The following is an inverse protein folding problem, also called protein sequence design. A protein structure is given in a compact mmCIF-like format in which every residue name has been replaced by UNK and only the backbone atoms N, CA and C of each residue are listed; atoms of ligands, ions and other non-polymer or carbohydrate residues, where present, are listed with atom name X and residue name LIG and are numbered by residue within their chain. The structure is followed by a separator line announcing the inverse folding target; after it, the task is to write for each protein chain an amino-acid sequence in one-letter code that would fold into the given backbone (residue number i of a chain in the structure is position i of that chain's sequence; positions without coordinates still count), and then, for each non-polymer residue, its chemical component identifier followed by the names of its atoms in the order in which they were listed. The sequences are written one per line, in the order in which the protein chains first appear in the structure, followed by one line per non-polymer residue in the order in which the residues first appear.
data_IF_847572575066
#
_entry.id   IF_847572575066
#
_cell.length_a   1.000
_cell.length_b   1.000
_cell.length_c   1.000
_cell.angle_alpha   90.00
_cell.angle_beta   90.00
_cell.angle_gamma   90.00
#
_symmetry.space_group_name_H-M   'P 1'
#
loop_
_entity.id
_entity.type
_entity.pdbx_description
1 polymer ?
#
# COMPACT_ATOMS: atom_id res chain seq x y z
N UNK A 1 28.83 -1.35 -25.11
CA UNK A 1 29.66 0.02 -24.63
C UNK A 1 29.29 0.74 -24.14
N UNK A 2 28.78 1.12 -22.88
CA UNK A 2 28.06 2.53 -22.20
C UNK A 2 28.24 2.14 -21.40
N UNK A 3 28.68 3.57 -20.58
CA UNK A 3 29.26 3.73 -19.41
C UNK A 3 28.33 4.28 -18.30
N UNK A 4 28.89 3.18 -17.17
CA UNK A 4 27.90 3.30 -16.27
C UNK A 4 28.67 4.53 -15.02
N UNK A 5 28.34 5.31 -14.65
CA UNK A 5 28.98 6.42 -13.94
C UNK A 5 28.50 6.11 -12.28
N UNK A 6 29.73 5.40 -11.60
CA UNK A 6 29.72 5.87 -10.18
C UNK A 6 29.06 6.40 -9.55
N UNK A 7 28.06 6.58 -8.97
CA UNK A 7 27.17 7.62 -8.03
C UNK A 7 28.41 7.35 -7.12
N UNK A 8 29.24 7.97 -6.73
CA UNK A 8 29.24 8.77 -5.35
C UNK A 8 28.43 8.88 -4.40
N UNK A 9 28.06 8.14 -3.06
CA UNK A 9 27.06 8.25 -2.04
C UNK A 9 27.76 10.13 -1.58
N UNK A 10 27.09 10.80 -2.47
CA UNK A 10 27.12 12.16 -1.44
C UNK A 10 26.14 12.07 -0.49
N UNK A 11 26.59 12.12 0.64
CA UNK A 11 25.65 12.49 2.11
C UNK A 11 25.23 13.83 1.67
N UNK A 12 24.30 14.19 1.45
CA UNK A 12 23.73 15.46 0.74
C UNK A 12 23.02 15.97 1.90
N UNK A 13 23.56 16.38 2.92
CA UNK A 13 22.89 17.08 4.43
C UNK A 13 23.18 18.63 3.71
N UNK A 14 21.47 18.52 3.31
CA UNK A 14 21.24 20.08 2.70
C UNK A 14 21.03 20.71 4.06
N UNK A 15 21.89 21.47 4.71
CA UNK A 15 21.79 22.18 5.49
C UNK A 15 21.79 23.71 4.87
N UNK A 16 20.61 24.43 4.90
CA UNK A 16 20.38 25.46 4.01
C UNK A 16 20.55 26.64 5.29
N UNK A 17 21.33 27.48 5.61
CA UNK A 17 21.65 28.36 6.62
C UNK A 17 21.07 29.83 6.43
N UNK A 18 19.90 29.49 6.15
CA UNK A 18 19.17 31.06 6.77
C UNK A 18 19.66 31.55 8.05
N UNK A 19 20.50 32.71 7.96
CA UNK A 19 21.42 33.12 8.43
C UNK A 19 20.14 34.17 9.68
N UNK A 20 19.91 33.50 10.63
CA UNK A 20 18.99 34.58 12.14
C UNK A 20 18.63 33.31 12.83
N UNK A 21 17.87 32.35 12.45
CA UNK A 21 17.49 31.38 13.60
C UNK A 21 17.82 29.87 13.85
N UNK A 22 18.87 29.47 13.83
CA UNK A 22 19.68 28.17 14.13
C UNK A 22 18.25 27.79 15.54
N UNK A 23 17.75 26.89 15.12
CA UNK A 23 16.96 25.95 16.19
C UNK A 23 18.21 25.79 16.94
N UNK A 24 18.04 25.57 18.39
CA UNK A 24 18.95 25.65 19.42
C UNK A 24 18.85 23.76 19.78
N UNK A 25 18.09 22.88 18.96
CA UNK A 25 18.60 21.55 18.95
C UNK A 25 18.42 21.26 17.76
N UNK A 26 19.03 20.58 16.99
CA UNK A 26 19.29 20.03 15.61
C UNK A 26 19.34 18.33 15.93
N UNK A 27 18.22 17.55 15.22
CA UNK A 27 18.24 15.99 14.97
C UNK A 27 18.95 15.80 13.85
N UNK A 28 19.84 15.55 13.52
CA UNK A 28 20.32 14.37 12.71
C UNK A 28 20.20 12.88 12.18
N UNK A 29 18.84 12.73 11.81
CA UNK A 29 18.46 11.17 11.72
C UNK A 29 19.69 10.40 10.86
N UNK A 30 20.06 9.14 11.38
CA UNK A 30 21.22 8.30 10.71
C UNK A 30 20.75 6.68 10.72
N UNK A 31 19.64 6.91 11.06
CA UNK A 31 18.46 5.16 11.03
C UNK A 31 19.19 4.89 9.84
N UNK A 32 19.78 3.95 8.99
CA UNK A 32 20.01 3.03 8.28
C UNK A 32 18.44 2.39 7.85
N UNK A 33 18.59 1.82 6.79
CA UNK A 33 17.62 0.44 6.85
C UNK A 33 17.89 -0.92 7.44
N UNK A 34 16.88 -1.27 7.55
CA UNK A 34 16.68 -2.52 8.72
C UNK A 34 16.87 -3.92 7.70
N UNK A 35 17.86 -3.65 6.92
CA UNK A 35 18.82 -4.78 5.72
C UNK A 35 19.17 -5.93 7.09
N UNK A 36 19.57 -6.03 7.97
CA UNK A 36 20.30 -6.41 8.33
C UNK A 36 20.04 -7.14 9.66
N UNK A 37 18.91 -7.15 10.29
CA UNK A 37 17.90 -7.09 11.51
C UNK A 37 18.42 -6.26 12.87
N UNK A 38 19.12 -4.82 12.41
CA UNK A 38 19.43 -3.59 13.22
C UNK A 38 18.59 -3.23 14.06
N UNK A 39 17.74 -3.63 14.85
CA UNK A 39 16.42 -3.03 15.17
C UNK A 39 16.11 -1.88 15.72
N UNK A 40 17.44 -0.68 15.36
CA UNK A 40 17.47 0.30 16.15
C UNK A 40 17.26 1.86 14.96
N UNK A 41 16.77 2.46 15.89
CA UNK A 41 17.05 4.00 15.26
C UNK A 41 18.03 5.08 15.98
N UNK A 42 19.00 5.09 15.06
CA UNK A 42 20.40 6.02 15.20
C UNK A 42 19.73 7.25 14.84
N UNK A 43 20.38 8.48 16.09
CA UNK A 43 20.32 9.65 15.23
C UNK A 43 21.73 10.54 16.39
N UNK A 44 21.94 11.73 15.57
CA UNK A 44 23.11 12.81 16.19
C UNK A 44 22.29 13.89 16.60
N UNK A 45 22.64 14.02 17.79
CA UNK A 45 22.30 15.18 17.98
C UNK A 45 23.06 16.64 18.24
N UNK A 46 22.78 18.02 17.74
CA UNK A 46 23.71 19.04 17.86
C UNK A 46 22.78 19.78 18.78
N UNK A 47 23.36 19.76 19.67
CA UNK A 47 22.85 20.98 21.41
C UNK A 47 23.86 21.92 21.50
N UNK A 48 22.90 23.35 21.33
CA UNK A 48 23.87 24.93 22.06
C UNK A 48 24.44 24.59 23.47
N UNK A 49 25.09 24.79 23.63
CA UNK A 49 25.87 24.31 25.09
C UNK A 49 24.85 25.11 26.34
N UNK A 50 23.83 25.93 26.10
CA UNK A 50 23.18 26.88 26.75
C UNK A 50 22.17 25.76 27.16
N UNK A 51 21.94 24.48 27.11
CA UNK A 51 20.91 23.40 26.62
C UNK A 51 20.76 22.37 26.95
N UNK A 52 19.98 21.89 28.12
CA UNK A 52 20.09 20.40 28.80
C UNK A 52 19.10 19.19 27.94
N UNK A 53 19.62 18.58 27.53
CA UNK A 53 18.69 17.70 26.94
C UNK A 53 18.38 16.53 28.10
N UNK A 54 16.78 16.65 27.88
CA UNK A 54 16.06 15.80 29.13
C UNK A 54 15.92 14.48 29.12
N UNK A 55 15.57 14.55 27.63
CA UNK A 55 14.57 13.48 26.91
C UNK A 55 14.93 13.42 25.60
N UNK A 56 15.23 12.23 25.19
CA UNK A 56 15.33 12.14 23.59
C UNK A 56 14.12 10.47 23.32
N UNK A 57 13.80 10.63 22.68
CA UNK A 57 12.99 9.21 22.20
C UNK A 57 12.70 9.26 20.61
N UNK A 58 11.72 8.15 19.86
CA UNK A 58 11.52 7.32 18.60
C UNK A 58 9.89 7.42 18.95
N UNK A 59 9.33 8.57 18.46
CA UNK A 59 7.77 8.04 17.94
C UNK A 59 7.37 6.88 16.76
N UNK A 60 6.83 5.76 16.72
CA UNK A 60 7.21 4.94 15.47
C UNK A 60 5.79 4.11 15.19
N UNK A 61 5.61 3.86 13.89
CA UNK A 61 4.24 2.81 13.91
C UNK A 61 4.59 2.33 12.35
N UNK A 62 3.63 0.98 12.22
CA UNK A 62 3.85 0.53 10.86
C UNK A 62 2.76 1.07 9.64
N UNK A 63 1.81 2.42 9.96
CA UNK A 63 1.29 2.66 9.22
C UNK A 63 1.88 4.49 9.17
N UNK A 64 0.98 5.27 8.43
CA UNK A 64 1.17 6.34 8.25
C UNK A 64 -0.40 6.83 9.42
N UNK A 65 0.77 7.93 10.58
CA UNK A 65 -0.74 8.22 11.34
C UNK A 65 -0.44 9.57 11.20
N UNK A 66 -2.14 9.81 11.07
CA UNK A 66 -2.57 11.19 11.48
C UNK A 66 -1.96 12.62 12.32
N UNK A 67 -1.66 11.48 13.31
CA UNK A 67 -1.29 12.18 14.74
C UNK A 67 0.09 10.89 15.14
N UNK A 68 0.56 11.72 16.33
CA UNK A 68 1.49 11.36 16.46
C UNK A 68 1.25 10.35 18.45
N UNK A 69 0.20 10.84 18.28
CA UNK A 69 -0.62 9.94 20.02
C UNK A 69 -1.41 8.30 19.49
N UNK A 70 -0.57 8.43 18.11
CA UNK A 70 -1.26 6.79 17.72
C UNK A 70 -0.04 5.69 17.67
N UNK A 71 0.84 6.74 17.60
CA UNK A 71 2.34 6.13 17.55
C UNK A 71 2.85 5.69 18.25
N UNK A 72 3.67 4.50 18.61
CA UNK A 72 4.23 4.00 19.63
C UNK A 72 5.61 4.67 20.15
N UNK A 73 6.14 4.83 20.93
CA UNK A 73 7.10 5.38 21.65
C UNK A 73 8.08 4.43 22.19
N UNK A 74 9.35 4.90 22.08
CA UNK A 74 10.62 4.21 22.92
C UNK A 74 11.79 5.28 23.19
N UNK A 75 12.33 4.92 24.41
CA UNK A 75 12.91 6.11 24.20
C UNK A 75 14.63 6.04 24.07
N UNK A 76 15.55 6.89 24.34
CA UNK A 76 16.33 6.80 23.24
C UNK A 76 17.63 6.55 24.62
N UNK A 77 18.60 5.81 24.49
CA UNK A 77 20.18 6.09 24.92
C UNK A 77 21.19 6.89 24.28
N UNK A 78 22.10 7.45 25.04
CA UNK A 78 23.32 8.32 24.63
C UNK A 78 24.63 6.77 24.14
N UNK A 79 24.83 6.98 22.76
CA UNK A 79 25.76 5.92 22.61
C UNK A 79 26.99 6.10 23.61
N UNK A 80 27.36 5.59 24.00
CA UNK A 80 28.78 5.58 24.90
C UNK A 80 29.97 6.30 24.39
N UNK A 81 30.94 7.24 24.99
CA UNK A 81 31.49 8.15 24.30
C UNK A 81 32.63 7.24 23.84
N UNK A 82 33.02 6.72 22.33
CA UNK A 82 33.81 6.24 21.81
C UNK A 82 34.49 6.32 20.88
N UNK A 83 33.48 7.19 19.74
CA UNK A 83 33.56 7.30 18.15
C UNK A 83 32.52 8.74 17.88
N UNK A 84 31.73 9.36 18.60
CA UNK A 84 30.78 10.52 18.48
C UNK A 84 29.93 10.89 19.47
N UNK A 85 30.68 12.05 19.51
CA UNK A 85 29.57 12.92 20.49
C UNK A 85 28.39 13.38 20.35
N UNK A 86 27.08 12.99 21.04
CA UNK A 86 25.67 13.46 20.48
C UNK A 86 25.10 12.43 19.69
N UNK A 87 25.77 11.28 19.65
CA UNK A 87 25.06 9.79 19.26
C UNK A 87 23.83 9.58 19.90
N UNK A 88 22.79 8.78 19.83
CA UNK A 88 21.90 8.80 20.41
C UNK A 88 21.03 7.45 19.33
N UNK A 89 20.56 6.20 20.48
CA UNK A 89 20.04 5.11 19.57
C UNK A 89 18.67 4.77 20.73
N UNK A 90 17.96 4.17 20.02
CA UNK A 90 16.51 3.58 20.19
C UNK A 90 16.25 2.18 19.78
N UNK A 91 16.39 1.40 20.76
CA UNK A 91 15.82 -0.03 20.51
C UNK A 91 14.24 -0.24 20.30
N UNK A 92 14.20 -0.98 19.47
CA UNK A 92 12.73 -1.39 19.09
C UNK A 92 12.37 -2.62 19.51
N UNK A 93 11.63 -2.89 20.41
CA UNK A 93 11.49 -3.86 20.84
C UNK A 93 10.52 -5.31 20.29
N UNK A 94 9.46 -4.32 19.60
CA UNK A 94 9.03 -5.38 19.03
C UNK A 94 8.95 -5.43 17.41
N UNK A 95 10.00 -4.65 16.95
CA UNK A 95 11.05 -5.50 15.43
C UNK A 95 11.08 -6.54 15.37
N UNK A 96 11.07 -7.06 15.96
CA UNK A 96 11.36 -9.07 15.44
C UNK A 96 9.99 -9.50 14.88
N UNK A 97 8.78 -8.51 15.39
CA UNK A 97 7.58 -8.83 14.82
C UNK A 97 7.59 -8.16 13.36
N UNK A 98 8.47 -7.43 12.90
CA UNK A 98 8.10 -6.57 11.40
C UNK A 98 8.48 -7.24 10.53
N UNK A 99 8.05 -7.69 9.62
CA UNK A 99 8.43 -8.53 8.22
C UNK A 99 9.42 -7.65 7.59
N UNK A 100 9.63 -8.10 6.39
CA UNK A 100 9.83 -7.54 5.09
C UNK A 100 9.05 -6.93 4.34
N UNK A 101 9.80 -5.40 4.25
CA UNK A 101 8.33 -4.81 2.76
C UNK A 101 7.39 -3.96 3.66
N UNK A 102 7.15 -4.33 5.37
CA UNK A 102 6.70 -3.39 6.28
C UNK A 102 6.77 -2.09 6.00
N UNK A 103 6.42 -1.25 6.21
CA UNK A 103 6.75 0.48 5.79
C UNK A 103 6.55 1.08 7.18
N UNK A 104 7.48 1.67 7.59
CA UNK A 104 7.94 2.12 8.74
C UNK A 104 7.93 3.65 8.70
N UNK A 105 6.99 4.13 9.47
CA UNK A 105 6.83 5.25 9.53
C UNK A 105 7.83 6.07 11.22
N UNK A 106 8.25 6.85 11.39
CA UNK A 106 8.98 7.15 12.69
C UNK A 106 9.31 9.19 12.33
N UNK A 107 9.68 9.34 13.89
CA UNK A 107 9.66 10.56 14.65
C UNK A 107 10.65 11.04 15.43
N UNK A 108 11.89 11.18 15.19
CA UNK A 108 12.74 11.83 16.90
C UNK A 108 11.95 13.04 17.22
N UNK A 109 11.98 13.10 18.68
CA UNK A 109 11.65 13.68 19.84
C UNK A 109 12.87 14.05 20.52
N UNK A 110 12.72 15.22 21.04
CA UNK A 110 13.86 15.77 21.93
C UNK A 110 12.99 16.70 22.94
N UNK A 111 13.13 16.75 23.94
CA UNK A 111 12.75 17.31 24.91
C UNK A 111 14.10 18.29 25.87
N UNK A 112 13.95 19.40 25.86
CA UNK A 112 15.44 19.81 26.44
C UNK A 112 15.07 21.33 27.27
N UNK A 113 15.68 21.80 28.06
CA UNK A 113 15.56 23.15 28.60
C UNK A 113 16.50 23.78 28.74
N UNK A 114 16.80 25.32 28.86
CA UNK A 114 17.80 26.48 28.73
C UNK A 114 18.33 26.35 30.35
N UNK A 115 19.91 26.24 30.48
CA UNK A 115 20.49 26.19 31.81
C UNK A 115 19.80 27.66 32.25
N UNK A 116 19.38 27.11 33.57
CA UNK A 116 18.96 27.93 34.32
C UNK A 116 17.29 28.71 34.35
N UNK A 117 16.45 27.69 33.70
CA UNK A 117 15.42 27.55 33.06
C UNK A 117 14.86 26.76 33.41
N UNK A 118 13.26 26.58 34.05
CA UNK A 118 12.59 25.81 34.29
C UNK A 118 11.97 25.29 32.83
N UNK A 119 11.97 26.33 32.26
CA UNK A 119 11.20 26.19 30.92
C UNK A 119 11.41 25.02 29.82
N UNK A 120 10.57 24.05 29.05
CA UNK A 120 11.18 22.91 28.58
C UNK A 120 10.53 23.27 27.40
N UNK A 121 11.06 22.64 26.39
CA UNK A 121 10.32 22.57 24.95
C UNK A 121 11.04 21.25 24.17
N UNK A 122 10.38 21.21 23.28
CA UNK A 122 10.03 19.82 22.30
C UNK A 122 11.08 20.25 21.17
N UNK A 123 11.82 19.52 20.63
CA UNK A 123 12.18 19.65 18.71
C UNK A 123 11.85 18.39 18.38
N UNK A 124 11.86 18.32 17.22
CA UNK A 124 11.20 16.88 16.43
C UNK A 124 12.27 17.11 14.93
N UNK A 125 12.89 15.86 14.53
CA UNK A 125 14.11 15.81 13.44
C UNK A 125 13.04 15.88 11.98
N UNK A 126 11.94 16.50 12.12
CA UNK A 126 11.06 16.63 10.83
C UNK A 126 10.68 18.34 11.55
N UNK A 127 10.70 19.07 9.75
CA UNK A 127 10.37 20.70 9.90
C UNK A 127 8.67 20.71 10.31
N UNK A 128 8.21 21.90 10.18
CA UNK A 128 7.15 22.27 10.28
C UNK A 128 6.06 21.57 9.37
N UNK A 129 6.45 20.64 8.12
CA UNK A 129 5.36 19.79 7.75
C UNK A 129 4.67 18.51 8.70
N UNK A 130 5.73 17.99 9.62
CA UNK A 130 4.81 16.89 10.62
C UNK A 130 4.92 15.73 9.59
N UNK A 131 5.57 15.39 8.49
CA UNK A 131 5.70 14.50 8.00
C UNK A 131 6.90 13.76 8.12
N UNK A 132 6.49 12.38 8.80
CA UNK A 132 7.06 11.10 9.57
C UNK A 132 8.41 10.93 8.37
N UNK A 133 9.47 10.28 8.80
CA UNK A 133 10.50 9.40 8.18
C UNK A 133 9.49 8.72 7.58
N UNK A 134 10.34 7.92 6.61
CA UNK A 134 9.77 6.92 5.76
C UNK A 134 10.82 5.48 5.69
N UNK A 135 10.91 4.53 5.84
CA UNK A 135 11.60 3.44 5.96
C UNK A 135 11.04 2.00 5.36
N UNK A 136 11.87 1.01 4.71
CA UNK A 136 10.84 0.04 3.97
C UNK A 136 11.96 -1.24 5.07
N UNK A 137 11.43 -2.09 5.73
CA UNK A 137 11.83 -3.03 6.47
C UNK A 137 12.52 -3.77 5.37
N UNK A 138 14.04 -4.12 6.05
CA UNK A 138 14.42 -5.41 5.15
C UNK A 138 14.24 -5.18 3.48
N UNK A 139 14.48 -3.66 3.25
CA UNK A 139 14.58 -3.84 1.44
C UNK A 139 15.02 -2.60 1.31
N UNK A 140 16.32 -2.47 0.50
CA UNK A 140 16.93 -1.32 0.11
C UNK A 140 16.01 -0.86 -1.47
N UNK A 141 16.49 0.35 -2.05
CA UNK A 141 15.62 0.74 -2.95
C UNK A 141 15.78 0.82 -4.08
N UNK A 142 17.36 -0.68 -4.33
CA UNK A 142 17.69 -1.42 -5.29
C UNK A 142 16.52 -2.81 -5.43
N UNK A 143 16.26 -3.21 -4.02
CA UNK A 143 15.52 -4.07 -3.94
C UNK A 143 13.88 -3.41 -4.59
N UNK A 144 13.19 -2.61 -4.02
CA UNK A 144 12.17 -2.13 -4.22
C UNK A 144 12.36 -1.78 -6.09
N UNK A 145 12.98 -1.40 -6.74
CA UNK A 145 13.19 -1.03 -7.59
C UNK A 145 13.15 -2.36 -8.74
N UNK A 146 13.66 -3.37 -7.85
CA UNK A 146 13.64 -4.75 -9.03
C UNK A 146 12.56 -5.27 -8.59
N UNK A 147 11.38 -5.35 -7.82
CA UNK A 147 10.79 -5.59 -7.46
C UNK A 147 9.56 -5.10 -8.07
N UNK A 148 9.69 -3.68 -8.86
CA UNK A 148 8.47 -3.33 -9.30
C UNK A 148 8.93 -3.36 -10.98
N UNK A 149 10.50 -3.78 -11.46
CA UNK A 149 11.04 -3.92 -12.69
C UNK A 149 10.28 -5.16 -13.12
N UNK A 150 10.57 -6.35 -12.19
CA UNK A 150 9.55 -7.48 -12.29
C UNK A 150 7.78 -7.60 -12.57
N UNK A 151 7.48 -6.63 -11.96
CA UNK A 151 5.49 -6.55 -12.38
C UNK A 151 5.69 -5.82 -13.73
N UNK A 152 6.25 -4.55 -14.00
CA UNK A 152 6.54 -3.84 -15.06
C UNK A 152 7.28 -4.73 -16.20
N UNK A 153 7.85 -5.41 -16.59
CA UNK A 153 7.78 -6.25 -17.25
C UNK A 153 7.20 -7.39 -17.51
N UNK A 154 6.11 -7.85 -16.33
CA UNK A 154 4.74 -8.72 -16.22
C UNK A 154 3.83 -8.08 -17.50
N UNK A 155 3.44 -6.79 -16.57
CA UNK A 155 2.46 -5.81 -17.14
C UNK A 155 2.59 -5.47 -18.45
N UNK A 156 4.09 -5.64 -18.99
CA UNK A 156 4.77 -5.51 -20.47
C UNK A 156 4.02 -6.33 -21.55
N UNK A 157 4.56 -7.54 -21.12
CA UNK A 157 4.33 -8.86 -21.74
C UNK A 157 2.91 -8.90 -22.20
N UNK A 158 1.90 -8.71 -21.02
CA UNK A 158 0.42 -8.70 -20.47
C UNK A 158 -0.04 -7.90 -22.00
N UNK A 159 0.37 -6.99 -22.03
CA UNK A 159 -0.16 -5.37 -22.91
C UNK A 159 0.09 -5.71 -24.47
N UNK A 160 1.25 -6.50 -24.54
CA UNK A 160 1.97 -6.44 -25.83
C UNK A 160 1.23 -8.09 -26.23
N UNK A 161 0.98 -9.04 -25.59
CA UNK A 161 0.33 -9.80 -25.85
C UNK A 161 -1.49 -9.44 -25.87
N UNK A 162 -1.95 -9.04 -25.38
CA UNK A 162 -3.14 -7.81 -25.25
C UNK A 162 -3.62 -7.15 -26.61
N UNK A 163 -2.90 -7.01 -27.23
CA UNK A 163 -2.63 -5.72 -28.57
C UNK A 163 -2.23 -6.59 -29.63
N UNK A 164 -2.53 -8.24 -29.24
CA UNK A 164 -2.72 -9.42 -30.55
C UNK A 164 -3.87 -10.05 -31.06
N UNK A 165 -5.02 -9.03 -30.82
CA UNK A 165 -6.24 -9.58 -30.51
C UNK A 165 -6.42 -10.82 -29.54
N UNK A 166 -6.79 -10.53 -28.72
CA UNK A 166 -7.16 -11.79 -27.67
C UNK A 166 -8.73 -12.18 -28.29
N UNK A 167 -8.85 -13.06 -28.98
CA UNK A 167 -10.42 -13.71 -29.34
C UNK A 167 -10.86 -14.36 -28.23
N UNK A 168 -11.91 -13.97 -28.15
CA UNK A 168 -12.43 -14.75 -26.33
C UNK A 168 -12.62 -15.99 -26.26
N UNK A 169 -12.09 -16.87 -27.05
CA UNK A 169 -11.99 -18.20 -27.74
C UNK A 169 -10.83 -18.69 -26.72
N UNK A 170 -9.66 -17.92 -25.76
CA UNK A 170 -8.37 -18.49 -25.18
C UNK A 170 -8.57 -18.63 -23.61
N UNK A 171 -9.94 -18.96 -23.44
CA UNK A 171 -10.50 -19.54 -21.78
C UNK A 171 -9.75 -20.65 -21.73
N UNK A 172 -8.57 -21.19 -21.84
CA UNK A 172 -8.54 -22.14 -20.98
C UNK A 172 -6.87 -22.45 -20.31
N UNK A 173 -6.70 -21.40 -19.90
CA UNK A 173 -5.39 -21.31 -18.83
C UNK A 173 -6.39 -20.33 -17.15
N UNK A 174 -6.11 -20.63 -16.04
CA UNK A 174 -6.98 -20.95 -15.41
C UNK A 174 -7.01 -19.19 -14.11
N UNK A 175 -6.84 -18.30 -15.06
CA UNK A 175 -6.45 -17.14 -14.17
C UNK A 175 -7.48 -16.00 -15.07
N UNK A 176 -8.45 -15.42 -14.70
CA UNK A 176 -8.48 -13.98 -14.60
C UNK A 176 -8.88 -12.95 -15.66
N UNK A 177 -9.34 -13.23 -16.74
CA UNK A 177 -9.27 -12.39 -17.99
C UNK A 177 -10.59 -12.17 -18.35
N UNK A 178 -10.83 -11.48 -17.29
CA UNK A 178 -12.35 -9.97 -17.07
C UNK A 178 -11.60 -8.85 -17.20
N UNK A 179 -12.23 -8.49 -18.02
CA UNK A 179 -12.52 -6.57 -17.51
C UNK A 179 -13.21 -6.27 -16.09
N UNK A 180 -12.65 -5.58 -15.97
CA UNK A 180 -13.16 -4.50 -14.97
C UNK A 180 -13.35 -2.95 -15.12
N UNK A 181 -14.59 -2.53 -15.18
CA UNK A 181 -14.40 -0.92 -15.72
C UNK A 181 -14.73 -0.27 -14.84
N UNK A 182 -13.94 1.53 -14.59
CA UNK A 182 -14.46 2.10 -13.82
C UNK A 182 -14.80 3.23 -15.39
N UNK A 183 -16.22 3.87 -14.93
CA UNK A 183 -17.22 4.34 -15.66
C UNK A 183 -17.13 4.65 -17.41
N UNK A 184 -18.28 5.05 -18.24
CA UNK A 184 -18.07 4.92 -19.14
C UNK A 184 -17.50 3.59 -20.28
N UNK A 185 -17.00 2.68 -19.60
CA UNK A 185 -16.43 1.29 -19.94
C UNK A 185 -17.37 0.33 -19.34
N UNK A 186 -17.68 -0.35 -21.04
CA UNK A 186 -18.69 -1.48 -20.87
C UNK A 186 -18.00 -2.51 -20.03
N UNK A 187 -18.44 -3.55 -19.39
CA UNK A 187 -17.64 -5.07 -19.20
C UNK A 187 -18.61 -6.03 -20.00
N UNK A 188 -18.08 -6.96 -20.81
CA UNK A 188 -18.86 -8.09 -21.31
C UNK A 188 -18.36 -8.90 -19.78
N UNK A 189 -19.12 -9.35 -18.91
CA UNK A 189 -19.39 -9.79 -17.54
C UNK A 189 -18.71 -11.13 -17.20
N UNK A 190 -18.48 -11.51 -18.58
CA UNK A 190 -18.30 -13.12 -19.11
C UNK A 190 -17.07 -13.95 -17.86
N UNK A 191 -16.51 -13.14 -17.23
CA UNK A 191 -15.11 -13.72 -16.66
C UNK A 191 -14.99 -12.72 -15.10
N UNK A 192 -15.83 -12.31 -14.65
CA UNK A 192 -15.27 -11.86 -13.50
C UNK A 192 -15.84 -12.53 -11.96
N UNK A 193 -16.63 -14.06 -12.24
CA UNK A 193 -17.00 -14.83 -11.71
C UNK A 193 -15.61 -15.40 -10.83
N UNK A 194 -14.57 -15.55 -11.86
CA UNK A 194 -13.17 -16.21 -11.63
C UNK A 194 -12.09 -15.36 -10.70
N UNK A 195 -12.31 -13.98 -10.86
CA UNK A 195 -11.75 -13.19 -10.18
C UNK A 195 -11.61 -13.06 -8.04
N UNK A 196 -12.52 -13.91 -7.48
CA UNK A 196 -12.40 -14.05 -6.83
C UNK A 196 -11.96 -15.82 -6.04
N UNK A 197 -12.63 -16.93 -7.11
CA UNK A 197 -11.80 -17.92 -7.21
C UNK A 197 -10.26 -18.35 -7.17
N UNK A 198 -9.82 -17.65 -7.98
CA UNK A 198 -8.18 -18.02 -8.33
C UNK A 198 -7.46 -16.93 -7.41
N UNK A 199 -7.89 -15.64 -6.56
CA UNK A 199 -7.74 -15.13 -5.47
C UNK A 199 -7.76 -16.02 -4.52
N UNK A 200 -8.44 -17.04 -4.01
CA UNK A 200 -9.04 -17.99 -3.05
C UNK A 200 -7.43 -18.90 -3.83
N UNK A 201 -7.50 -19.25 -4.91
CA UNK A 201 -6.64 -20.62 -5.18
C UNK A 201 -5.44 -20.17 -5.55
N UNK A 202 -4.68 -19.03 -5.73
CA UNK A 202 -3.14 -18.67 -5.09
C UNK A 202 -3.14 -18.24 -4.19
N UNK A 203 -3.72 -17.94 -3.29
CA UNK A 203 -3.89 -17.60 -1.37
C UNK A 203 -4.03 -19.07 -0.34
N UNK A 204 -3.32 -19.85 -0.83
CA UNK A 204 -2.99 -20.59 0.18
C UNK A 204 -2.46 -20.10 1.44
N UNK A 205 -3.50 -19.69 2.48
CA UNK A 205 -3.53 -18.68 3.54
C UNK A 205 -1.83 -18.63 4.47
N UNK A 206 -1.46 -19.36 4.27
CA UNK A 206 0.16 -20.15 4.86
C UNK A 206 1.13 -19.08 4.14
N UNK A 207 0.57 -18.63 2.99
CA UNK A 207 1.94 -17.22 2.33
C UNK A 207 0.86 -15.91 2.21
N UNK A 208 1.19 -15.13 2.85
CA UNK A 208 1.17 -13.41 2.66
C UNK A 208 2.11 -12.98 2.00
N UNK A 209 2.47 -13.72 0.79
CA UNK A 209 3.90 -13.76 0.05
C UNK A 209 3.15 -13.54 -1.73
N UNK A 210 2.77 -12.89 -2.08
CA UNK A 210 2.31 -12.70 -3.61
C UNK A 210 3.19 -13.03 -4.41
N UNK A 211 3.36 -13.85 -5.42
CA UNK A 211 4.57 -13.53 -6.04
C UNK A 211 4.25 -12.48 -7.12
N UNK A 212 5.45 -11.83 -7.60
CA UNK A 212 5.39 -10.89 -8.89
C UNK A 212 5.25 -11.32 -10.00
N UNK A 213 4.01 -12.34 -10.19
CA UNK A 213 3.77 -12.90 -11.40
C UNK A 213 2.18 -12.65 -12.09
N UNK A 214 1.71 -13.17 -12.86
CA UNK A 214 0.09 -13.11 -12.92
C UNK A 214 -0.56 -12.50 -12.32
N UNK A 215 -1.20 -11.16 -12.45
CA UNK A 215 -2.02 -10.58 -11.97
C UNK A 215 -3.20 -11.06 -11.38
N UNK A 216 -4.32 -10.88 -10.07
CA UNK A 216 -5.60 -11.21 -9.78
C UNK A 216 -5.86 -10.74 -10.39
N UNK A 217 -6.17 -9.39 -11.06
CA UNK A 217 -6.75 -8.63 -12.08
C UNK A 217 -6.24 -7.86 -13.41
N UNK A 218 -6.80 -7.99 -14.70
CA UNK A 218 -6.13 -7.18 -15.26
C UNK A 218 -7.09 -5.84 -15.54
N UNK A 219 -7.02 -4.77 -15.97
CA UNK A 219 -7.63 -3.04 -15.74
C UNK A 219 -7.41 -2.86 -17.35
N UNK A 220 -9.09 -2.47 -17.75
CA UNK A 220 -8.91 -2.15 -19.08
C UNK A 220 -9.73 -1.04 -19.75
N UNK A 221 -9.62 -0.25 -20.67
CA UNK A 221 -10.14 1.30 -20.88
C UNK A 221 -10.23 0.97 -22.55
N UNK A 222 -11.65 1.56 -22.86
CA UNK A 222 -12.16 1.96 -24.17
C UNK A 222 -10.94 2.35 -24.92
N UNK A 223 -10.64 2.32 -26.26
CA UNK A 223 -9.85 3.16 -27.39
C UNK A 223 -10.30 4.64 -27.77
N UNK A 224 -11.53 4.73 -27.49
CA UNK A 224 -12.37 5.88 -27.75
C UNK A 224 -12.89 6.32 -27.24
N UNK A 225 -13.53 7.85 -27.42
CA UNK A 225 -14.40 8.69 -26.49
C UNK A 225 -16.04 8.39 -26.85
N UNK A 226 -16.05 7.01 -27.67
CA UNK A 226 -16.85 6.36 -27.65
C UNK A 226 -17.66 6.14 -26.33
N UNK A 227 -18.62 6.18 -26.06
CA UNK A 227 -19.67 6.36 -24.75
C UNK A 227 -20.08 4.81 -24.86
N UNK A 228 -19.45 3.63 -24.12
CA UNK A 228 -19.30 2.33 -24.34
C UNK A 228 -20.61 1.93 -23.27
N UNK A 229 -21.53 1.20 -24.42
CA UNK A 229 -22.99 1.05 -23.99
C UNK A 229 -22.77 -0.27 -22.58
N UNK A 230 -23.36 0.10 -21.85
CA UNK A 230 -22.69 -1.10 -20.89
C UNK A 230 -23.78 -2.04 -21.19
N UNK A 231 -24.50 -2.13 -21.82
CA UNK A 231 -25.71 -3.19 -22.34
C UNK A 231 -24.90 -3.48 -23.70
N UNK A 232 -24.19 -3.22 -24.29
CA UNK A 232 -23.65 -3.69 -25.57
C UNK A 232 -22.76 -5.56 -24.82
N UNK A 233 -23.91 -6.48 -25.35
CA UNK A 233 -23.39 -8.29 -25.25
C UNK A 233 -21.82 -8.62 -26.02
N UNK A 234 -21.57 -7.57 -26.90
CA UNK A 234 -20.16 -7.71 -27.30
C UNK A 234 -19.64 -6.22 -27.30
N UNK A 235 -18.55 -6.53 -26.89
CA UNK A 235 -17.76 -5.21 -26.85
C UNK A 235 -17.49 -5.14 -28.43
N UNK A 236 -17.87 -3.88 -29.21
CA UNK A 236 -17.34 -3.82 -30.12
C UNK A 236 -16.62 -2.50 -30.12
N UNK A 237 -14.85 -3.25 -30.26
CA UNK A 237 -13.87 -2.39 -31.03
C UNK A 237 -12.87 -1.94 -29.17
N UNK A 238 -11.52 -1.78 -29.88
CA UNK A 238 -10.75 -2.69 -28.69
C UNK A 238 -10.53 -1.84 -27.26
N UNK A 239 -10.61 -2.68 -26.35
CA UNK A 239 -10.26 -2.59 -24.86
C UNK A 239 -8.47 -2.18 -25.27
N UNK A 240 -7.69 -1.27 -24.54
CA UNK A 240 -6.77 -1.42 -24.33
C UNK A 240 -6.43 -1.48 -22.35
N UNK A 241 -5.39 -2.43 -22.02
CA UNK A 241 -4.93 -2.70 -21.23
C UNK A 241 -4.32 -1.57 -20.11
N UNK A 242 -4.82 -0.90 -19.24
CA UNK A 242 -4.68 0.31 -18.42
C UNK A 242 -3.77 -0.10 -16.96
N UNK A 243 -4.30 -1.32 -16.92
CA UNK A 243 -3.18 -1.65 -15.62
C UNK A 243 -3.35 -3.10 -15.06
N UNK A 244 -3.06 -3.61 -13.76
CA UNK A 244 -3.40 -4.57 -13.26
C UNK A 244 -3.49 -4.50 -11.94
N UNK A 245 -4.48 -5.92 -11.04
CA UNK A 245 -3.93 -5.58 -9.83
C UNK A 245 -3.75 -6.74 -8.77
N UNK A 246 -3.25 -6.77 -7.65
CA UNK A 246 -2.94 -7.96 -7.18
C UNK A 246 -3.67 -8.04 -5.93
N UNK A 247 -4.21 -9.00 -4.99
CA UNK A 247 -5.54 -9.25 -4.52
C UNK A 247 -5.02 -10.18 -3.61
N UNK A 248 -5.43 -9.74 -2.07
CA UNK A 248 -5.39 -11.17 -1.08
C UNK A 248 -6.51 -10.84 -0.30
N UNK A 249 -6.65 -11.98 0.43
CA UNK A 249 -7.93 -11.91 1.23
C UNK A 249 -7.27 -11.51 2.88
N UNK A 250 -8.85 -10.50 2.85
CA UNK A 250 -8.10 -9.85 4.32
C UNK A 250 -8.51 -10.68 5.46
N UNK A 251 -7.39 -11.49 5.93
CA UNK A 251 -7.56 -12.60 6.77
C UNK A 251 -7.25 -11.89 7.85
N UNK A 252 -6.41 -10.88 8.28
CA UNK A 252 -5.82 -10.43 9.64
C UNK A 252 -5.84 -9.00 8.99
N UNK A 253 -6.16 -7.89 9.98
CA UNK A 253 -6.48 -6.51 9.82
C UNK A 253 -5.02 -5.86 10.31
N UNK A 254 -4.20 -6.70 11.32
CA UNK A 254 -2.71 -6.22 11.68
C UNK A 254 -1.72 -6.56 10.77
N UNK A 255 -2.10 -7.14 9.74
CA UNK A 255 -1.26 -8.04 8.53
C UNK A 255 -1.70 -7.82 7.06
N UNK A 256 -0.32 -6.73 6.52
CA UNK A 256 -0.68 -6.89 5.08
C UNK A 256 -0.02 -8.19 4.41
N UNK A 257 -0.16 -8.16 2.96
CA UNK A 257 0.37 -8.74 2.15
C UNK A 257 1.55 -8.36 1.98
N UNK A 258 2.19 -9.11 1.46
CA UNK A 258 3.41 -8.92 0.80
C UNK A 258 3.88 -8.83 -0.39
N UNK A 259 4.77 -8.41 -1.61
CA UNK A 259 4.98 -9.07 -3.19
C UNK A 259 6.32 -8.79 -3.24
N UNK A 260 7.39 -9.23 -2.65
CA UNK A 260 8.90 -8.85 -2.93
C UNK A 260 9.32 -7.94 -1.91
N UNK A 261 9.73 -6.52 -2.51
CA UNK A 261 9.93 -5.71 -1.57
C UNK A 261 8.83 -4.41 -1.67
N UNK A 262 7.48 -4.71 -2.08
CA UNK A 262 6.93 -3.70 -2.52
C UNK A 262 6.22 -2.98 -1.10
N UNK A 263 6.68 -1.53 -0.89
CA UNK A 263 6.38 -1.24 0.44
C UNK A 263 4.42 -1.42 0.97
N UNK A 264 4.79 -1.79 1.94
CA UNK A 264 3.58 -2.50 3.03
C UNK A 264 1.86 -1.17 2.51
N UNK A 265 2.45 0.38 2.77
CA UNK A 265 1.82 1.42 2.79
C UNK A 265 0.98 1.48 1.66
N UNK A 266 1.58 0.88 0.11
CA UNK A 266 0.83 1.08 -1.04
C UNK A 266 -0.39 0.17 -0.99
N UNK A 267 -0.32 -0.83 -0.15
CA UNK A 267 -1.76 -1.94 -0.06
C UNK A 267 -2.94 -1.56 0.59
N UNK A 268 -4.10 -1.34 0.37
CA UNK A 268 -5.03 -0.46 0.82
C UNK A 268 -5.86 -1.98 0.93
N UNK A 269 -7.52 -1.79 1.69
CA UNK A 269 -8.38 -2.13 1.38
C UNK A 269 -9.28 -2.31 0.44
N UNK A 270 -9.94 -3.03 -0.44
CA UNK A 270 -11.10 -3.30 -1.23
C UNK A 270 -11.93 -3.63 -0.19
N UNK A 271 -13.26 -3.04 0.01
CA UNK A 271 -13.92 -3.24 0.67
C UNK A 271 -14.78 -4.53 0.24
N UNK A 272 -15.37 -5.58 1.20
CA UNK A 272 -16.64 -6.66 0.99
C UNK A 272 -17.69 -6.15 0.51
N UNK A 273 -18.15 -6.43 -0.72
CA UNK A 273 -19.59 -6.01 -1.60
C UNK A 273 -19.52 -6.83 -2.84
N UNK A 274 -20.50 -6.21 -3.42
CA UNK A 274 -21.01 -6.44 -4.56
C UNK A 274 -20.34 -5.99 -6.02
N UNK A 275 -19.89 -6.14 -6.66
CA UNK A 275 -19.67 -5.60 -8.11
C UNK A 275 -21.18 -5.41 -8.98
N UNK A 276 -21.70 -4.52 -9.56
CA UNK A 276 -22.40 -4.33 -10.02
C UNK A 276 -22.83 -4.04 -11.60
N UNK A 277 -23.17 -4.70 -12.52
CA UNK A 277 -23.01 -4.43 -13.64
C UNK A 277 -22.77 -3.09 -14.55
N UNK A 278 -23.44 -2.32 -13.62
CA UNK A 278 -23.05 -0.24 -13.79
C UNK A 278 -21.42 -0.18 -13.76
N UNK A 279 -20.62 -1.11 -13.77
CA UNK A 279 -18.91 -0.71 -12.99
C UNK A 279 -19.21 -0.18 -11.18
N UNK A 280 -20.11 -0.27 -11.42
CA UNK A 280 -20.37 0.28 -9.59
C UNK A 280 -20.19 -0.77 -8.75
N UNK A 281 -19.88 -0.32 -7.38
CA UNK A 281 -19.82 -1.13 -6.53
C UNK A 281 -20.86 -1.11 -4.96
N UNK A 282 -21.45 -2.13 -4.78
CA UNK A 282 -22.43 -1.96 -3.51
C UNK A 282 -21.84 -2.67 -2.26
N UNK A 283 -21.07 -1.76 -1.65
CA UNK A 283 -20.79 -1.85 0.00
C UNK A 283 -21.01 -2.91 1.15
N UNK A 284 -21.05 -4.20 1.44
CA UNK A 284 -21.22 -4.89 2.04
C UNK A 284 -20.81 -5.00 3.70
N UNK A 285 -19.68 -3.74 4.31
CA UNK A 285 -18.81 -4.05 4.89
C UNK A 285 -19.27 -4.20 6.58
N UNK A 286 -18.33 -4.84 6.85
CA UNK A 286 -19.08 -5.57 8.34
C UNK A 286 -19.39 -4.01 9.29
N UNK A 287 -20.34 -4.49 10.70
CA UNK A 287 -20.23 -3.44 11.44
C UNK A 287 -18.76 -3.30 12.27
N UNK A 288 -18.16 -2.38 12.26
CA UNK A 288 -16.96 -2.36 12.89
C UNK A 288 -17.31 -0.67 13.91
N UNK A 289 -16.36 -0.39 14.68
CA UNK A 289 -15.52 0.55 15.14
C UNK A 289 -14.79 1.24 14.49
N UNK A 290 -13.96 1.10 14.15
CA UNK A 290 -12.65 1.19 13.15
C UNK A 290 -12.44 0.34 12.05
N UNK A 291 -12.54 1.25 10.67
CA UNK A 291 -12.41 0.82 9.30
C UNK A 291 -11.45 -0.24 9.41
N UNK A 292 -11.38 -1.17 8.53
CA UNK A 292 -10.60 -2.37 7.86
C UNK A 292 -10.31 -3.27 9.23
N UNK A 293 -11.04 -3.19 10.41
CA UNK A 293 -10.34 -4.05 11.68
C UNK A 293 -11.19 -5.22 11.72
N UNK A 294 -12.14 -5.64 11.20
CA UNK A 294 -12.80 -6.81 10.96
C UNK A 294 -12.39 -7.59 9.59
N UNK A 295 -11.23 -9.07 9.53
CA UNK A 295 -11.47 -9.76 8.70
C UNK A 295 -13.10 -10.29 8.12
N UNK A 296 -12.84 -9.92 7.06
CA UNK A 296 -14.14 -10.72 6.43
C UNK A 296 -13.60 -11.90 5.41
N UNK A 297 -14.18 -13.63 5.45
CA UNK A 297 -13.88 -14.64 4.94
C UNK A 297 -15.09 -15.38 4.70
N UNK A 298 -14.42 -16.12 3.06
CA UNK A 298 -15.94 -16.88 2.67
C UNK A 298 -16.42 -17.63 3.56
N UNK A 299 -17.70 -18.05 3.98
CA UNK A 299 -18.85 -19.22 4.12
C UNK A 299 -17.71 -20.80 3.54
N UNK A 300 -17.38 -21.48 3.78
CA UNK A 300 -17.25 -22.55 2.94
C UNK A 300 -16.36 -23.16 2.26
N UNK A 301 -15.29 -21.81 2.01
CA UNK A 301 -14.17 -22.33 1.05
C UNK A 301 -13.17 -23.45 0.89
N UNK A 302 -12.47 -24.27 0.33
CA UNK A 302 -12.05 -25.31 0.74
C UNK A 302 -11.04 -25.31 1.62
N UNK A 303 -10.45 -24.01 1.68
CA UNK A 303 -9.12 -23.80 2.73
C UNK A 303 -9.53 -23.00 3.62
N UNK A 304 -11.10 -22.45 4.09
CA UNK A 304 -11.59 -21.83 4.76
C UNK A 304 -10.66 -22.77 6.57
N UNK A 305 -9.99 -21.87 7.19
CA UNK A 305 -9.52 -22.54 8.58
C UNK A 305 -10.25 -22.57 9.31
N UNK A 306 -11.07 -23.70 10.38
CA UNK A 306 -11.75 -23.53 11.09
C UNK A 306 -12.05 -22.18 11.48
N UNK A 307 -13.55 -21.56 10.77
CA UNK A 307 -13.99 -20.54 11.29
C UNK A 307 -12.70 -19.86 12.35
N UNK A 308 -12.44 -18.51 11.06
CA UNK A 308 -11.45 -17.49 12.50
C UNK A 308 -11.69 -17.03 13.61
N UNK A 309 -11.20 -18.12 14.43
CA UNK A 309 -11.95 -17.97 15.90
C UNK A 309 -12.76 -16.54 16.34
N UNK A 310 -14.00 -16.51 16.65
CA UNK A 310 -14.32 -15.03 16.80
C UNK A 310 -15.44 -14.44 15.89
N UNK A 311 -15.19 -15.04 14.77
CA UNK A 311 -15.81 -13.96 13.48
C UNK A 311 -17.22 -14.69 13.58
N UNK A 312 -18.09 -13.51 13.54
CA UNK A 312 -19.28 -14.20 13.15
C UNK A 312 -19.54 -15.32 11.81
N UNK A 313 -20.50 -15.71 11.43
CA UNK A 313 -20.58 -16.32 9.93
C UNK A 313 -21.54 -15.01 9.14
N UNK A 314 -20.67 -14.61 8.26
CA UNK A 314 -21.12 -13.49 7.24
C UNK A 314 -22.02 -13.90 6.65
N UNK A 315 -22.91 -13.11 6.47
CA UNK A 315 -24.37 -14.10 5.91
C UNK A 315 -24.08 -12.40 4.84
N UNK A 316 -23.91 -12.47 3.38
CA UNK A 316 -23.75 -11.34 2.62
C UNK A 316 -25.43 -11.23 2.45
N UNK A 317 -25.92 -9.56 2.63
CA UNK A 317 -27.14 -9.10 2.14
C UNK A 317 -27.31 -9.77 1.17
N UNK A 318 -28.81 -10.41 1.03
CA UNK A 318 -29.03 -10.68 -0.61
C UNK A 318 -28.84 -9.28 -0.91
N UNK A 319 -28.19 -9.42 -2.74
CA UNK A 319 -27.91 -9.25 -3.84
C UNK A 319 -28.64 -7.86 -3.80
N UNK A 320 -28.46 -6.24 -3.79
CA UNK A 320 -29.63 -5.73 -3.93
C UNK A 320 -30.12 -5.59 -4.76
N UNK A 321 -31.68 -5.54 -5.46
CA UNK A 321 -32.16 -5.96 -5.91
C UNK A 321 -32.33 -4.60 -6.72
N UNK A 322 -31.55 -4.16 -7.59
CA UNK A 322 -31.44 -3.18 -8.97
C UNK A 322 -32.71 -3.76 -10.11
N UNK A 323 -33.33 -2.38 -9.70
CA UNK A 323 -34.59 -2.66 -10.66
C UNK A 323 -34.90 -2.98 -11.46
N UNK A 324 -33.61 -3.23 -12.30
CA UNK A 324 -33.59 -3.23 -13.57
C UNK A 324 -33.39 -4.57 -14.21
N UNK A 325 -34.57 -4.73 -15.41
CA UNK A 325 -34.76 -6.41 -15.13
C UNK A 325 -33.98 -7.04 -16.48
N UNK A 326 -32.75 -6.30 -17.02
CA UNK A 326 -31.40 -6.55 -17.88
C UNK A 326 -30.68 -6.89 -16.70
N UNK A 327 -30.67 -7.89 -15.51
CA UNK A 327 -29.44 -7.95 -14.86
C UNK A 327 -29.79 -9.06 -14.30
N UNK A 328 -29.96 -9.99 -15.20
CA UNK A 328 -30.16 -11.91 -15.23
C UNK A 328 -29.29 -12.59 -14.61
N UNK A 329 -27.74 -11.75 -14.43
CA UNK A 329 -26.56 -12.47 -14.04
C UNK A 329 -25.80 -12.07 -12.60
N UNK A 330 -25.88 -12.67 -11.74
CA UNK A 330 -25.45 -13.00 -10.05
C UNK A 330 -24.87 -11.43 -10.43
N UNK A 331 -24.72 -10.25 -9.33
CA UNK A 331 -23.83 -9.90 -8.68
C UNK A 331 -22.93 -10.58 -8.21
N UNK A 332 -21.31 -10.15 -8.44
CA UNK A 332 -20.32 -10.95 -8.00
C UNK A 332 -20.22 -10.14 -6.81
N UNK A 333 -20.49 -10.92 -5.68
CA UNK A 333 -19.51 -10.66 -4.36
C UNK A 333 -18.33 -11.27 -4.35
N UNK A 334 -17.84 -10.18 -3.57
CA UNK A 334 -16.34 -11.11 -2.86
C UNK A 334 -16.03 -10.15 -0.90
N UNK A 335 -15.70 -10.96 -0.82
CA UNK A 335 -15.36 -10.50 0.83
C UNK A 335 -14.03 -9.51 0.54
N UNK A 336 -13.82 -9.04 1.87
CA UNK A 336 -12.73 -7.80 1.79
C UNK A 336 -11.42 -8.08 1.48
N UNK A 337 -10.85 -7.52 0.78
CA UNK A 337 -9.41 -7.46 0.82
C UNK A 337 -8.56 -6.79 0.86
N UNK A 338 -6.81 -7.09 0.54
CA UNK A 338 -5.93 -6.56 0.66
C UNK A 338 -5.77 -6.43 -1.01
N UNK A 339 -5.73 -5.04 -1.30
CA UNK A 339 -5.35 -4.70 -3.21
C UNK A 339 -4.43 -3.88 -3.29
N UNK A 340 -3.46 -4.00 -4.43
CA UNK A 340 -2.90 -3.60 -4.97
C UNK A 340 -2.86 -3.07 -6.52
N UNK A 341 -3.02 -1.54 -6.83
CA UNK A 341 -3.11 -1.55 -8.03
C UNK A 341 -1.68 -1.17 -8.88
N UNK A 342 -1.47 -1.47 -10.28
CA UNK A 342 -0.28 -1.00 -11.25
C UNK A 342 -1.46 -0.73 -12.19
N UNK A 343 -1.09 0.60 -12.82
CA UNK A 343 -1.46 1.57 -14.20
C UNK A 343 -0.25 2.00 -15.03
N UNK A 344 -0.67 1.29 -16.00
CA UNK A 344 0.17 2.23 -17.13
C UNK A 344 0.14 3.54 -16.81
N UNK A 345 1.50 4.28 -16.89
CA UNK A 345 1.40 5.84 -16.63
C UNK A 345 1.30 5.95 -18.18
N UNK A 346 -0.08 7.67 -18.52
CA UNK A 346 -0.38 8.07 -19.31
C UNK A 346 1.18 8.89 -20.05
N UNK A 347 1.83 9.52 -19.57
CA UNK A 347 3.21 9.28 -19.68
C UNK A 347 3.70 8.22 -20.23
N UNK A 348 4.28 8.00 -21.24
CA UNK A 348 5.02 7.36 -22.14
C UNK A 348 6.28 6.28 -21.72
N UNK A 349 7.02 8.07 -20.37
CA UNK A 349 8.32 7.36 -20.34
C UNK A 349 7.83 7.28 -18.39
N UNK A 350 7.59 7.23 -18.06
CA UNK A 350 7.15 7.52 -16.51
C UNK A 350 6.91 5.90 -16.25
N UNK A 351 6.34 4.81 -17.01
CA UNK A 351 6.37 3.42 -16.99
C UNK A 351 4.92 2.98 -16.42
N UNK A 352 5.38 2.43 -14.78
CA UNK A 352 3.97 2.43 -14.07
C UNK A 352 3.90 2.85 -12.78
N UNK A 353 2.47 3.11 -12.64
CA UNK A 353 2.10 3.86 -11.25
C UNK A 353 1.69 3.10 -10.13
N UNK A 354 1.73 3.52 -8.78
CA UNK A 354 0.96 2.25 -7.70
C UNK A 354 0.08 3.60 -7.42
N UNK A 355 -0.76 3.13 -7.22
CA UNK A 355 -2.16 4.20 -6.91
C UNK A 355 -3.59 3.40 -6.74
N UNK A 356 -4.29 3.69 -5.36
CA UNK A 356 -5.49 3.09 -5.11
C UNK A 356 -6.67 3.22 -6.03
N UNK A 357 -6.37 4.61 -6.64
CA UNK A 357 -7.24 4.99 -8.06
C UNK A 357 -6.32 4.71 -9.07
N UNK A 358 -7.10 5.10 -9.92
CA UNK A 358 -5.90 5.28 -11.42
C UNK A 358 -5.82 6.71 -11.27
N UNK A 359 -4.79 7.26 -11.85
CA UNK A 359 -4.23 8.43 -11.83
C UNK A 359 -4.61 9.25 -12.99
N UNK A 360 -4.90 10.28 -12.19
CA UNK A 360 -5.68 10.99 -13.38
C UNK A 360 -5.82 11.06 -14.26
N UNK A 361 -7.17 11.63 -15.45
CA UNK A 361 -6.96 11.37 -16.94
C UNK A 361 -7.40 9.92 -17.44
N UNK A 362 -7.84 9.03 -16.73
CA UNK A 362 -8.24 8.18 -17.54
C UNK A 362 -9.50 8.37 -17.25
N UNK A 363 -10.84 8.55 -18.89
CA UNK A 363 -12.23 7.79 -18.46
C UNK A 363 -12.45 7.48 -17.24
N UNK A 364 -13.07 7.22 -16.35
CA UNK A 364 -13.62 6.21 -15.85
C UNK A 364 -14.83 6.45 -14.27
N UNK A 365 -15.41 5.54 -13.27
CA UNK A 365 -16.04 5.56 -12.33
C UNK A 365 -15.50 6.74 -11.42
N UNK A 366 -16.00 7.14 -10.81
CA UNK A 366 -15.16 8.04 -9.34
C UNK A 366 -15.60 6.75 -8.60
N UNK A 367 -14.91 6.10 -7.99
CA UNK A 367 -15.08 5.00 -7.38
C UNK A 367 -15.60 5.52 -5.82
N UNK A 368 -17.24 4.48 -5.63
CA UNK A 368 -17.57 5.02 -4.45
C UNK A 368 -17.05 5.04 -3.39
N UNK A 369 -17.40 6.34 -2.58
CA UNK A 369 -16.25 6.75 -1.45
C UNK A 369 -16.02 5.18 -0.63
N UNK A 370 -14.82 5.02 -0.22
CA UNK A 370 -14.71 4.09 1.06
C UNK A 370 -14.65 2.84 0.13
N UNK A 371 -14.83 2.32 -0.84
CA UNK A 371 -15.02 0.90 -1.69
C UNK A 371 -13.29 0.75 -1.56
N UNK A 372 -12.01 1.64 -1.59
CA UNK A 372 -11.09 1.66 -1.47
C UNK A 372 -10.67 2.27 -0.45
N UNK A 373 -9.66 1.81 0.72
CA UNK A 373 -9.06 3.08 1.89
C UNK A 373 -8.01 2.20 2.12
N UNK A 374 -6.75 3.36 2.75
CA UNK A 374 -6.35 2.77 4.03
C UNK A 374 -6.21 2.41 5.02
N UNK A 375 -5.89 0.98 5.56
CA UNK A 375 -6.48 0.93 7.01
C UNK A 375 -5.86 2.03 8.12
N UNK A 376 -6.57 1.56 9.28
CA UNK A 376 -6.15 2.48 10.24
C UNK A 376 -5.49 1.42 11.33
N UNK A 377 -5.91 0.28 11.26
CA UNK A 377 -6.03 -0.85 12.05
C UNK A 377 -3.92 -1.39 12.30
N UNK A 378 -3.05 -0.87 11.44
CA UNK A 378 -1.97 -1.40 11.43
C UNK A 378 -1.06 -0.87 12.27
N UNK A 379 -1.23 -1.00 13.51
CA UNK A 379 0.00 -0.79 14.72
C UNK A 379 1.30 -1.13 13.72
#
# INVERSE_FOLDING_TARGET
MSKFQVFHFLICAVVIFVSGCSAPVLVADETQNWEDNTQYFNATLVVDDDFIIEEVWVSYARHYWPDMTAANRVEAEQVEAGSQAGAWRALVTEAPTFWKADSLFYVWGVKYRKQGSDETRTAYSVPNTREPHRRIVACSDASIEATLAQVFQTMTLLRQQSGQNIHPAYALSPAHLGPVSLEGQGVPYSHTATVAQTALKVHDARYNNIQPGVPALLLYSPQSNDVVDITDATSDEPYTLIGAAYGALHINAQRRPRMGCIPSENWFLHEAGYHLRDGGFHRTAPNESVPGQTPIALPGGPNTPAQIPGSPPYQPDPAPQVDNPVSVLPAVWHPRLWDLHFWFSTDADAGIVLAADTPSGQPGLSVPAQTFFFPETFQ
#
